data_IF_540895797900
#
_entry.id   IF_540895797900
#
_cell.length_a   1.000
_cell.length_b   1.000
_cell.length_c   1.000
_cell.angle_alpha   90.00
_cell.angle_beta   90.00
_cell.angle_gamma   90.00
#
_symmetry.space_group_name_H-M   'P 1'
#
loop_
_entity.id
_entity.type
_entity.pdbx_description
1 polymer ?
#
# COMPACT_ATOMS: atom_id res chain seq x y z
N UNK A 1 -18.55 -11.55 -4.26
CA UNK A 1 -18.44 -10.34 -5.53
C UNK A 1 -17.36 -9.34 -5.26
N UNK A 2 -17.28 -8.24 -3.91
CA UNK A 2 -16.63 -7.40 -4.26
C UNK A 2 -14.89 -7.76 -3.94
N UNK A 3 -14.77 -8.56 -3.08
CA UNK A 3 -13.15 -9.35 -2.48
C UNK A 3 -13.00 -9.75 -4.00
N UNK A 4 -13.24 -10.43 -4.60
CA UNK A 4 -12.98 -10.83 -5.86
C UNK A 4 -12.26 -9.65 -6.88
N UNK A 5 -13.24 -8.90 -6.99
CA UNK A 5 -12.91 -7.80 -7.95
C UNK A 5 -11.64 -6.80 -7.55
N UNK A 6 -11.35 -6.21 -6.38
CA UNK A 6 -9.91 -6.12 -6.46
C UNK A 6 -8.73 -6.58 -6.23
N UNK A 7 -9.01 -7.76 -6.15
CA UNK A 7 -7.66 -8.67 -6.55
C UNK A 7 -7.33 -8.77 -8.31
N UNK A 8 -8.63 -8.84 -9.29
CA UNK A 8 -8.55 -8.96 -10.35
C UNK A 8 -7.52 -7.38 -10.74
N UNK A 9 -8.19 -6.57 -10.11
CA UNK A 9 -7.34 -4.95 -10.14
C UNK A 9 -6.39 -4.98 -9.46
N UNK A 10 -5.55 -5.99 -8.76
CA UNK A 10 -4.10 -5.59 -8.43
C UNK A 10 -3.57 -6.40 -9.11
N UNK A 11 -4.04 -7.43 -9.86
CA UNK A 11 -3.15 -7.83 -10.81
C UNK A 11 -2.79 -7.39 -12.22
N UNK A 12 -3.96 -6.60 -12.65
CA UNK A 12 -3.62 -5.56 -13.97
C UNK A 12 -2.95 -4.57 -13.38
N UNK A 13 -3.31 -4.34 -12.00
CA UNK A 13 -2.20 -2.71 -11.50
C UNK A 13 -0.86 -3.05 -11.75
N UNK A 14 -0.80 -3.89 -10.76
CA UNK A 14 1.00 -4.55 -10.93
C UNK A 14 1.62 -4.41 -11.90
N UNK A 15 1.54 -4.69 -12.96
CA UNK A 15 2.20 -4.39 -15.05
C UNK A 15 2.29 -3.02 -15.05
N UNK A 16 0.84 -2.22 -14.74
CA UNK A 16 1.40 -1.12 -14.99
C UNK A 16 1.82 0.05 -14.04
N UNK A 17 2.07 -0.49 -12.51
CA UNK A 17 2.73 -0.13 -11.46
C UNK A 17 4.02 -0.06 -11.80
N UNK A 18 4.86 -1.48 -11.99
CA UNK A 18 5.83 -1.92 -12.50
C UNK A 18 6.26 -0.80 -13.91
N UNK A 19 5.50 -0.96 -15.04
CA UNK A 19 5.80 0.04 -15.62
C UNK A 19 6.12 1.53 -15.82
N UNK A 20 5.16 1.97 -14.83
CA UNK A 20 5.23 3.57 -14.55
C UNK A 20 6.80 3.58 -13.26
N UNK A 21 6.74 2.52 -12.45
CA UNK A 21 7.81 2.84 -11.73
C UNK A 21 9.14 2.73 -12.54
N UNK A 22 9.41 2.34 -13.41
CA UNK A 22 10.65 2.50 -14.63
C UNK A 22 10.52 3.43 -14.85
N UNK A 23 9.75 3.89 -14.99
CA UNK A 23 9.59 5.78 -15.69
C UNK A 23 9.72 6.62 -15.40
N UNK A 24 8.59 6.85 -14.00
CA UNK A 24 8.72 7.50 -12.79
C UNK A 24 9.37 7.01 -11.86
N UNK A 25 9.91 8.28 -10.41
CA UNK A 25 10.88 7.94 -9.62
C UNK A 25 9.48 6.79 -8.36
N UNK A 26 9.87 5.74 -8.15
CA UNK A 26 9.14 4.37 -7.86
C UNK A 26 8.58 5.27 -6.37
N UNK A 27 8.77 6.11 -5.46
CA UNK A 27 8.28 6.95 -4.50
C UNK A 27 6.80 7.62 -4.61
N UNK A 28 7.15 8.21 -5.66
CA UNK A 28 5.77 8.77 -5.74
C UNK A 28 4.37 7.88 -7.03
N UNK A 29 5.38 6.73 -7.22
CA UNK A 29 4.29 5.60 -8.12
C UNK A 29 3.80 5.03 -6.53
N UNK A 30 4.27 5.17 -5.73
CA UNK A 30 3.61 4.48 -4.62
C UNK A 30 2.95 5.44 -3.44
N UNK A 31 3.38 6.85 -3.64
CA UNK A 31 2.49 7.35 -2.67
C UNK A 31 1.36 7.94 -3.87
N UNK A 32 1.48 8.02 -4.94
CA UNK A 32 0.10 8.05 -5.21
C UNK A 32 -0.61 6.74 -5.37
N UNK A 33 -0.31 5.50 -5.48
CA UNK A 33 -0.97 4.93 -5.25
C UNK A 33 -1.71 4.29 -3.82
N UNK A 34 -1.01 4.40 -2.98
CA UNK A 34 -1.61 4.55 -1.17
C UNK A 34 -2.29 5.44 -1.20
N UNK A 35 -2.12 7.01 -1.88
CA UNK A 35 -3.39 7.79 -1.91
C UNK A 35 -4.96 7.22 -2.28
N UNK A 36 -4.53 6.73 -3.67
CA UNK A 36 -6.23 6.02 -4.25
C UNK A 36 -6.94 5.37 -3.55
N UNK A 37 -5.23 4.02 -2.41
CA UNK A 37 -6.03 2.84 -1.54
C UNK A 37 -6.80 3.72 -0.06
N UNK A 38 -5.95 5.04 0.50
CA UNK A 38 -6.21 5.73 1.13
C UNK A 38 -8.13 6.64 1.10
N UNK A 39 -8.16 6.91 -0.01
CA UNK A 39 -9.20 7.03 -0.30
C UNK A 39 -10.32 6.40 -0.61
N UNK A 40 -9.83 5.22 -1.62
CA UNK A 40 -10.94 4.46 -1.25
C UNK A 40 -11.35 3.60 0.12
N UNK A 41 -10.77 3.76 1.15
CA UNK A 41 -10.95 3.37 2.54
C UNK A 41 -11.92 4.04 3.25
N UNK A 42 -11.59 5.85 2.58
CA UNK A 42 -11.90 7.08 3.39
C UNK A 42 -13.60 6.53 3.00
N UNK A 43 -13.79 6.26 2.05
CA UNK A 43 -14.76 7.14 0.85
C UNK A 43 -15.91 5.57 1.04
N UNK A 44 -15.13 4.13 1.47
CA UNK A 44 -16.32 3.17 1.44
C UNK A 44 -17.73 3.15 2.63
N UNK A 45 -16.84 3.53 4.16
CA UNK A 45 -18.25 3.61 5.00
C UNK A 45 -19.77 4.51 4.43
N UNK A 46 -19.45 5.48 3.37
CA UNK A 46 -20.36 6.51 3.33
C UNK A 46 -21.17 6.14 2.05
N UNK A 47 -20.86 5.12 1.10
CA UNK A 47 -21.55 4.64 0.20
C UNK A 47 -22.53 3.36 0.60
N UNK A 48 -23.94 3.77 0.49
CA UNK A 48 -24.82 2.54 1.18
C UNK A 48 -25.51 1.83 -0.54
N UNK A 49 -24.87 2.10 -1.45
CA UNK A 49 -24.97 1.40 -2.79
C UNK A 49 -24.12 0.41 -3.36
N UNK A 50 -24.30 -0.86 -3.65
CA UNK A 50 -23.32 -1.93 -3.60
C UNK A 50 -22.38 -1.72 -4.99
N UNK A 51 -22.81 -1.36 -5.92
CA UNK A 51 -22.36 -1.33 -7.13
C UNK A 51 -21.57 0.01 -7.35
N UNK A 52 -21.78 1.12 -6.72
CA UNK A 52 -21.01 2.16 -6.25
C UNK A 52 -19.41 2.14 -5.79
N UNK A 53 -19.88 0.70 -4.53
CA UNK A 53 -19.18 0.18 -3.73
C UNK A 53 -17.58 -0.39 -4.55
N UNK A 54 -17.75 -1.00 -6.24
CA UNK A 54 -16.70 -0.72 -7.21
C UNK A 54 -15.51 0.34 -7.27
N UNK A 55 -15.93 1.49 -7.29
CA UNK A 55 -15.38 2.28 -7.63
C UNK A 55 -13.85 3.11 -6.99
N UNK A 56 -14.23 2.67 -5.26
CA UNK A 56 -13.01 2.63 -4.57
C UNK A 56 -12.34 1.60 -4.30
N UNK A 57 -13.30 0.23 -4.69
CA UNK A 57 -12.09 -1.13 -4.69
C UNK A 57 -11.10 -0.88 -5.57
N UNK A 58 -11.19 0.02 -6.52
CA UNK A 58 -10.24 0.12 -7.93
C UNK A 58 -9.19 0.25 -7.33
N UNK A 59 -9.61 1.55 -6.34
CA UNK A 59 -8.37 2.54 -6.04
C UNK A 59 -7.43 1.63 -4.62
N UNK A 60 -8.07 0.86 -3.88
CA UNK A 60 -7.46 -0.02 -3.03
C UNK A 60 -7.07 -1.18 -3.67
N UNK A 61 -7.50 -1.55 -4.91
CA UNK A 61 -6.48 -2.60 -5.44
C UNK A 61 -5.12 -2.26 -6.44
N UNK A 62 -5.40 -0.79 -6.33
CA UNK A 62 -4.20 -0.34 -7.07
C UNK A 62 -3.16 0.24 -6.16
N UNK A 63 -3.67 0.69 -4.85
CA UNK A 63 -2.30 0.76 -3.95
C UNK A 63 -2.04 -0.42 -3.23
N UNK A 64 -2.78 -1.73 -3.01
CA UNK A 64 -2.53 -3.43 -2.53
C UNK A 64 -0.99 -3.54 -3.32
N UNK A 65 -1.38 -3.58 -4.90
CA UNK A 65 -0.34 -3.87 -5.93
C UNK A 65 0.78 -3.01 -5.95
N UNK A 66 0.95 -1.48 -5.12
CA UNK A 66 2.31 -0.94 -5.05
C UNK A 66 2.37 -1.21 -3.64
N UNK A 67 2.12 -1.78 -2.68
CA UNK A 67 2.14 -2.26 -1.54
C UNK A 67 2.98 -3.19 -1.46
N UNK A 68 2.75 -4.20 -1.93
CA UNK A 68 2.95 -5.80 -2.44
C UNK A 68 4.84 -5.27 -3.36
N UNK A 69 4.65 -4.93 -4.36
CA UNK A 69 5.78 -4.58 -5.13
C UNK A 69 6.79 -3.51 -5.21
N UNK A 70 6.29 -2.45 -5.01
CA UNK A 70 7.16 -1.18 -4.90
C UNK A 70 8.49 -0.90 -4.03
N UNK A 71 7.86 -1.08 -2.32
CA UNK A 71 8.92 -0.86 -1.66
C UNK A 71 9.98 -2.18 -1.69
N UNK A 72 9.79 -3.01 -2.41
CA UNK A 72 10.65 -4.05 -2.71
C UNK A 72 11.52 -3.47 -3.63
N UNK A 73 11.35 -3.10 -5.02
CA UNK A 73 11.78 -2.15 -6.12
C UNK A 73 13.04 -1.19 -5.46
N UNK A 74 12.19 -0.29 -4.55
CA UNK A 74 12.96 0.87 -3.99
C UNK A 74 14.42 -0.09 -3.40
N UNK A 75 13.76 -1.05 -2.95
CA UNK A 75 15.22 -1.35 -2.02
C UNK A 75 15.95 -2.18 -3.01
N UNK A 76 15.89 -2.68 -3.54
CA UNK A 76 16.81 -4.02 -5.15
C UNK A 76 17.83 -2.97 -5.53
N UNK A 77 16.91 -1.59 -6.19
CA UNK A 77 18.06 -0.78 -6.51
C UNK A 77 18.82 0.06 -5.55
N UNK A 78 18.58 -0.09 -4.09
CA UNK A 78 20.19 0.74 -3.41
C UNK A 78 20.87 -0.03 -2.44
N UNK A 79 20.85 -1.67 -3.03
CA UNK A 79 21.30 -2.46 -1.96
C UNK A 79 22.73 -3.16 -3.12
N UNK A 80 23.45 -3.68 -2.41
CA UNK A 80 24.41 -4.30 -2.95
C UNK A 80 23.75 -5.91 -3.09
N UNK A 81 24.68 -6.42 -4.25
CA UNK A 81 23.91 -8.14 -4.34
C UNK A 81 24.21 -9.26 -3.52
N UNK A 82 25.74 -8.77 -3.20
CA UNK A 82 25.95 -9.52 -2.18
C UNK A 82 25.58 -10.02 -0.98
N UNK A 83 24.25 -8.76 -0.77
CA UNK A 83 23.56 -8.69 0.61
C UNK A 83 22.46 -8.68 0.54
N UNK A 84 21.50 -9.00 -0.95
CA UNK A 84 20.06 -9.03 -1.22
C UNK A 84 19.44 -9.99 0.46
N UNK A 85 20.10 -11.13 0.33
CA UNK A 85 19.10 -12.37 1.35
C UNK A 85 19.05 -11.61 2.45
N UNK A 86 19.64 -10.44 3.04
CA UNK A 86 20.13 -10.12 4.84
C UNK A 86 19.07 -9.17 4.27
N UNK A 87 18.93 -7.79 3.34
CA UNK A 87 18.09 -6.77 3.39
C UNK A 87 16.58 -7.20 3.23
N UNK A 88 16.18 -8.41 2.54
CA UNK A 88 15.03 -8.98 2.02
C UNK A 88 14.54 -9.75 3.35
N UNK A 89 14.91 -10.27 4.31
CA UNK A 89 15.27 -10.76 5.40
C UNK A 89 14.65 -9.45 6.21
N UNK A 90 14.94 -8.02 6.30
CA UNK A 90 15.05 -7.13 6.96
C UNK A 90 13.65 -6.57 6.41
N UNK A 91 13.58 -6.35 5.52
CA UNK A 91 11.91 -5.41 4.73
C UNK A 91 11.14 -6.50 5.17
N UNK A 92 11.03 -8.01 5.54
CA UNK A 92 10.41 -8.97 5.57
C UNK A 92 9.91 -8.77 6.99
N UNK A 93 10.86 -8.71 7.70
CA UNK A 93 10.92 -8.20 9.55
C UNK A 93 9.57 -7.19 9.30
N UNK A 94 10.05 -5.98 8.69
CA UNK A 94 9.16 -4.56 8.41
C UNK A 94 8.13 -4.85 8.51
N UNK A 95 7.39 -5.68 7.50
CA UNK A 95 6.05 -6.45 7.46
C UNK A 95 5.45 -7.05 8.75
N UNK A 96 6.28 -8.22 9.19
CA UNK A 96 5.65 -9.34 9.93
C UNK A 96 5.25 -8.78 11.28
N UNK A 97 6.57 -8.12 11.40
CA UNK A 97 5.74 -7.29 13.16
C UNK A 97 5.18 -6.38 12.97
N UNK A 98 4.94 -5.21 12.39
CA UNK A 98 3.76 -4.90 12.82
C UNK A 98 2.23 -5.35 12.57
N UNK A 99 2.33 -6.42 11.46
CA UNK A 99 1.01 -7.46 11.35
C UNK A 99 1.03 -8.15 12.20
N UNK A 100 2.02 -8.67 13.41
CA UNK A 100 1.53 -9.49 14.82
C UNK A 100 1.82 -8.41 15.68
N UNK A 101 1.86 -7.47 15.68
CA UNK A 101 1.65 -6.34 16.75
C UNK A 101 -0.04 -5.75 16.21
N UNK A 102 -0.47 -5.98 15.12
CA UNK A 102 -2.06 -5.71 15.07
C UNK A 102 -3.11 -6.86 15.17
N UNK A 103 -2.63 -7.96 14.70
CA UNK A 103 -2.68 -9.37 15.34
C UNK A 103 -3.63 -9.48 16.84
N UNK A 104 -2.45 -9.16 17.55
CA UNK A 104 -2.88 -8.91 18.90
C UNK A 104 -3.26 -7.65 19.64
N UNK A 105 -3.19 -6.47 18.93
CA UNK A 105 -3.81 -5.52 19.71
C UNK A 105 -5.13 -5.23 18.77
N UNK A 106 -5.16 -5.08 17.52
CA UNK A 106 -6.82 -4.77 17.06
C UNK A 106 -8.08 -4.71 17.82
N UNK A 107 -7.94 -6.42 18.22
CA UNK A 107 -8.98 -6.57 18.88
C UNK A 107 -9.48 -5.97 19.87
N UNK A 108 -8.92 -5.49 20.94
CA UNK A 108 -9.03 -4.43 22.06
C UNK A 108 -9.03 -3.01 21.25
N UNK A 109 -8.52 -2.36 20.07
CA UNK A 109 -8.37 -1.20 19.34
C UNK A 109 -9.50 -1.27 19.28
N UNK A 110 -9.98 -2.50 18.08
CA UNK A 110 -11.44 -2.20 17.70
C UNK A 110 -12.51 -1.91 18.64
N UNK A 111 -12.61 -2.15 19.90
CA UNK A 111 -13.76 -2.33 20.46
C UNK A 111 -13.52 -1.62 21.14
N UNK A 112 -12.77 -0.57 22.41
CA UNK A 112 -12.28 0.65 23.31
C UNK A 112 -12.87 1.19 22.02
N UNK A 113 -11.51 1.86 21.01
CA UNK A 113 -11.58 3.04 20.03
C UNK A 113 -12.48 3.23 18.83
N UNK A 114 -12.63 2.23 18.61
CA UNK A 114 -13.07 1.97 16.77
C UNK A 114 -14.80 1.91 17.52
N UNK A 115 -15.16 1.53 18.58
CA UNK A 115 -16.43 1.33 18.86
C UNK A 115 -17.54 -0.11 18.78
N UNK A 116 -16.48 -1.24 17.97
CA UNK A 116 -16.87 -2.40 17.78
C UNK A 116 -17.68 -1.82 15.92
N UNK A 117 -16.99 -0.51 15.19
CA UNK A 117 -17.99 -0.51 14.71
C UNK A 117 -16.65 -0.22 13.20
N UNK A 118 -17.36 -1.45 11.83
CA UNK A 118 -16.55 -1.67 10.81
C UNK A 118 -16.00 0.14 10.13
N UNK A 119 -17.25 0.13 9.95
CA UNK A 119 -16.72 2.07 9.32
C UNK A 119 -15.89 2.74 10.14
N UNK A 120 -15.90 2.66 11.14
CA UNK A 120 -14.27 3.45 12.45
C UNK A 120 -13.04 2.51 11.96
N UNK A 121 -13.31 1.53 11.71
CA UNK A 121 -12.45 0.72 11.09
C UNK A 121 -11.83 0.82 9.94
N UNK A 122 -12.31 1.13 9.05
CA UNK A 122 -12.01 1.52 7.55
C UNK A 122 -11.58 3.14 7.55
N UNK A 123 -12.37 3.79 8.42
CA UNK A 123 -12.22 5.22 8.50
C UNK A 123 -10.33 5.46 8.92
N UNK A 124 -10.17 4.73 10.42
CA UNK A 124 -9.01 4.82 10.78
C UNK A 124 -7.91 4.36 9.85
N UNK A 125 -8.16 3.35 9.37
CA UNK A 125 -7.16 2.67 8.33
C UNK A 125 -6.56 3.31 7.05
N UNK A 126 -7.95 4.10 6.60
CA UNK A 126 -7.70 5.09 5.72
C UNK A 126 -6.88 6.35 5.82
N UNK A 127 -6.90 6.65 7.08
CA UNK A 127 -6.18 7.95 7.95
C UNK A 127 -4.92 7.46 7.95
N UNK A 128 -4.61 6.25 8.13
CA UNK A 128 -3.05 5.99 8.68
C UNK A 128 -2.44 5.50 6.84
N UNK A 129 -2.86 5.13 6.25
CA UNK A 129 -2.56 5.30 4.79
C UNK A 129 -2.58 6.43 3.57
N UNK A 130 -3.67 7.38 4.49
CA UNK A 130 -3.05 9.12 4.56
C UNK A 130 -1.29 9.63 4.24
N UNK A 131 -1.31 9.12 5.93
CA UNK A 131 -0.25 9.57 6.70
C UNK A 131 0.79 9.17 6.04
N UNK A 132 0.62 7.56 5.46
CA UNK A 132 1.84 6.96 4.95
C UNK A 132 1.98 7.20 3.50
N UNK A 133 0.81 7.69 2.46
CA UNK A 133 1.62 8.37 1.50
C UNK A 133 2.22 9.47 1.38
N UNK A 134 2.08 10.54 2.80
CA UNK A 134 2.77 11.76 2.59
C UNK A 134 4.06 11.31 3.42
N UNK A 135 4.22 10.35 4.36
CA UNK A 135 5.56 9.91 4.70
C UNK A 135 6.64 9.65 3.66
N UNK A 136 5.95 8.79 2.80
CA UNK A 136 6.70 8.27 1.42
C UNK A 136 7.41 9.34 0.42
N UNK A 137 6.85 10.45 0.47
CA UNK A 137 7.44 11.53 -0.92
C UNK A 137 8.58 12.29 0.27
N UNK A 138 9.00 11.64 1.69
CA UNK A 138 10.04 12.45 2.53
C UNK A 138 11.27 11.27 2.20
N UNK A 139 11.02 10.08 1.43
CA UNK A 139 12.00 9.28 1.68
C UNK A 139 13.06 9.79 0.79
N UNK A 140 14.22 9.49 0.97
CA UNK A 140 15.23 10.23 -0.10
C UNK A 140 15.95 8.64 -0.62
N UNK A 141 15.45 8.67 -2.07
CA UNK A 141 15.74 7.58 -2.86
C UNK A 141 16.92 7.94 -3.70
N UNK A 142 18.12 7.24 -3.52
CA UNK A 142 19.18 7.59 -4.39
C UNK A 142 18.62 7.79 -5.82
N UNK A 143 19.65 8.66 -6.73
CA UNK A 143 19.33 8.70 -7.61
C UNK A 143 19.31 7.75 -8.62
N UNK A 144 18.61 7.43 -9.58
CA UNK A 144 18.27 6.16 -11.10
C UNK A 144 19.75 6.59 -11.55
N UNK A 145 20.99 5.77 -11.29
CA UNK A 145 21.59 5.55 -12.22
C UNK A 145 21.56 5.98 -13.50
N UNK A 146 22.26 6.94 -14.23
CA UNK A 146 22.39 6.86 -15.54
C UNK A 146 22.44 5.54 -16.31
N UNK A 147 21.31 5.15 -17.68
CA UNK A 147 21.57 4.42 -18.07
C UNK A 147 22.27 4.88 -19.10
N UNK A 148 23.59 3.93 -18.97
CA UNK A 148 24.51 4.76 -19.80
C UNK A 148 23.97 3.34 -21.03
N UNK A 149 23.13 4.01 -22.49
CA UNK A 149 23.36 3.58 -23.69
C UNK A 149 24.25 2.52 -23.78
#
# INVERSE_FOLDING_TARGET
MVNGFYNVVTFISAFGLMWMARKYAAKYVHAFAVTLAALALLTIPHIGNKYLMFAPMIGFGVGWASMMGVPFMIMVGSIPKERYGVYMGIVNMMIVIPMLIETVSFGWVYKTFLGSNPANAMTFAGVFLAIAATLTLTIKTAAKPATTE
#
